data_IF_805344350153
#
_entry.id   IF_805344350153
#
_cell.length_a   1.000
_cell.length_b   1.000
_cell.length_c   1.000
_cell.angle_alpha   90.00
_cell.angle_beta   90.00
_cell.angle_gamma   90.00
#
_symmetry.space_group_name_H-M   'P 1'
#
loop_
_entity.id
_entity.type
_entity.pdbx_description
1 polymer ?
#
# COMPACT_ATOMS: atom_id res chain seq x y z
N UNK A 1 -26.65 -23.12 -19.90
CA UNK A 1 -25.58 -22.17 -19.48
C UNK A 1 -25.00 -21.68 -18.08
N UNK A 2 -23.83 -22.10 -18.40
CA UNK A 2 -22.96 -21.97 -16.99
C UNK A 2 -22.70 -20.12 -16.93
N UNK A 3 -23.35 -20.03 -15.85
CA UNK A 3 -23.25 -18.23 -15.68
C UNK A 3 -21.83 -18.11 -15.46
N UNK A 4 -20.53 -17.55 -15.77
CA UNK A 4 -19.88 -17.25 -15.29
C UNK A 4 -19.61 -16.30 -13.95
N UNK A 5 -19.11 -17.08 -13.06
CA UNK A 5 -19.22 -16.54 -11.64
C UNK A 5 -18.21 -15.28 -11.66
N UNK A 6 -18.52 -14.08 -11.87
CA UNK A 6 -17.21 -13.29 -11.70
C UNK A 6 -16.24 -13.02 -10.30
N UNK A 7 -14.65 -13.09 -10.40
CA UNK A 7 -14.21 -13.31 -9.55
C UNK A 7 -14.47 -12.05 -8.08
N UNK A 8 -14.55 -12.07 -7.27
CA UNK A 8 -14.47 -11.02 -6.16
C UNK A 8 -13.38 -10.62 -5.40
N UNK A 9 -13.13 -9.49 -5.77
CA UNK A 9 -11.74 -8.86 -5.05
C UNK A 9 -12.25 -7.48 -4.02
N UNK A 10 -12.16 -7.91 -2.63
CA UNK A 10 -11.94 -6.68 -1.98
C UNK A 10 -10.43 -5.99 -1.63
N UNK A 11 -10.42 -5.10 -1.49
CA UNK A 11 -9.54 -3.58 -1.20
C UNK A 11 -9.31 -3.18 0.36
N UNK A 12 -8.93 -3.02 1.47
CA UNK A 12 -9.04 -3.29 2.98
C UNK A 12 -7.95 -2.53 3.44
N UNK A 13 -8.37 -0.77 3.58
CA UNK A 13 -7.46 0.07 3.99
C UNK A 13 -7.71 0.68 5.39
N UNK A 14 -6.86 0.84 6.41
CA UNK A 14 -7.58 1.30 7.90
C UNK A 14 -8.00 2.78 7.81
N UNK A 15 -7.10 3.73 6.50
CA UNK A 15 -7.33 5.08 6.40
C UNK A 15 -8.55 5.13 5.40
N UNK A 16 -9.42 5.96 5.90
CA UNK A 16 -10.60 6.48 5.03
C UNK A 16 -9.92 7.29 3.79
N UNK A 17 -9.15 7.98 3.94
CA UNK A 17 -7.91 8.71 2.45
C UNK A 17 -7.94 7.86 1.73
N UNK A 18 -6.94 7.00 1.97
CA UNK A 18 -6.27 6.05 1.47
C UNK A 18 -7.84 4.77 0.33
N UNK A 19 -8.95 4.06 1.27
CA UNK A 19 -9.79 3.73 0.83
C UNK A 19 -10.57 4.94 -0.15
N UNK A 20 -10.70 6.15 -0.57
CA UNK A 20 -11.60 7.26 -1.10
C UNK A 20 -10.50 7.24 -2.61
N UNK A 21 -9.33 7.56 -2.23
CA UNK A 21 -7.71 7.66 -3.48
C UNK A 21 -8.28 6.11 -3.98
N UNK A 22 -8.20 4.64 -3.79
CA UNK A 22 -7.83 3.76 -4.19
C UNK A 22 -9.54 3.83 -4.91
N UNK A 23 -10.54 3.88 -4.55
CA UNK A 23 -11.79 3.92 -5.38
C UNK A 23 -11.47 4.66 -6.28
N UNK A 24 -11.23 5.95 -6.57
CA UNK A 24 -11.30 7.03 -7.47
C UNK A 24 -10.30 6.24 -8.53
N UNK A 25 -8.95 5.87 -8.36
CA UNK A 25 -8.31 5.12 -9.41
C UNK A 25 -8.73 3.67 -9.79
N UNK A 26 -9.18 2.73 -8.55
CA UNK A 26 -9.99 1.77 -9.49
C UNK A 26 -11.03 1.88 -10.70
N UNK A 27 -12.09 3.61 -10.27
CA UNK A 27 -13.12 2.96 -11.06
C UNK A 27 -12.56 3.34 -12.96
N UNK A 28 -11.62 3.64 -12.95
CA UNK A 28 -11.16 3.51 -14.36
C UNK A 28 -10.55 1.90 -14.70
N UNK A 29 -10.66 1.22 -13.88
CA UNK A 29 -10.56 -0.12 -14.37
C UNK A 29 -11.72 -1.09 -13.78
N UNK A 30 -12.78 -0.60 -13.47
CA UNK A 30 -13.98 -1.43 -13.18
C UNK A 30 -14.72 -0.83 -14.14
N UNK A 31 -15.42 0.35 -14.60
CA UNK A 31 -16.18 0.75 -15.38
C UNK A 31 -16.98 0.17 -16.48
N UNK A 32 -16.15 -1.21 -16.94
CA UNK A 32 -17.05 -1.97 -17.99
C UNK A 32 -17.76 -3.28 -17.26
N UNK A 33 -18.86 -3.03 -17.36
CA UNK A 33 -19.53 -4.50 -17.11
C UNK A 33 -19.26 -5.63 -17.46
N UNK A 34 -18.80 -6.13 -18.72
CA UNK A 34 -18.41 -7.04 -19.02
C UNK A 34 -16.77 -7.37 -18.30
N UNK A 35 -16.76 -7.15 -17.27
CA UNK A 35 -15.30 -7.33 -16.67
C UNK A 35 -15.70 -9.08 -15.77
N UNK A 36 -14.84 -9.90 -16.08
CA UNK A 36 -14.80 -11.01 -15.58
C UNK A 36 -14.45 -10.79 -14.04
N UNK A 37 -14.51 -10.06 -13.07
CA UNK A 37 -14.20 -9.59 -11.87
C UNK A 37 -14.88 -8.23 -11.51
N UNK A 38 -15.17 -8.10 -10.26
CA UNK A 38 -15.56 -7.12 -9.48
C UNK A 38 -14.76 -6.56 -8.21
N UNK A 39 -14.30 -5.33 -8.26
CA UNK A 39 -13.83 -4.77 -6.88
C UNK A 39 -14.58 -3.94 -5.73
N UNK A 40 -14.30 -4.43 -4.90
CA UNK A 40 -14.90 -3.13 -3.45
C UNK A 40 -14.02 -2.96 -2.53
N UNK A 41 -13.67 -1.51 -2.65
CA UNK A 41 -12.94 -0.49 -1.89
C UNK A 41 -13.64 -0.01 -0.60
N UNK A 42 -13.05 -1.44 1.02
CA UNK A 42 -13.90 -0.36 1.91
C UNK A 42 -12.77 -0.32 3.34
N UNK A 43 -12.99 0.57 4.34
CA UNK A 43 -12.63 -0.22 5.36
C UNK A 43 -12.64 -1.06 6.21
N UNK A 44 -11.86 -1.48 6.72
CA UNK A 44 -11.71 -2.85 7.73
C UNK A 44 -13.30 -2.58 8.77
N UNK A 45 -14.08 -1.98 8.99
CA UNK A 45 -15.31 -1.70 9.88
C UNK A 45 -16.44 -1.82 8.92
N UNK A 46 -16.12 -1.30 7.00
CA UNK A 46 -17.33 -1.55 6.31
C UNK A 46 -17.24 -3.42 5.78
N UNK A 47 -16.17 -4.12 6.01
CA UNK A 47 -16.14 -5.19 5.71
C UNK A 47 -16.26 -6.43 6.44
N UNK A 48 -17.63 -5.77 7.38
CA UNK A 48 -17.65 -6.93 8.43
C UNK A 48 -18.95 -7.80 8.35
N UNK A 49 -18.48 -8.66 8.58
CA UNK A 49 -19.85 -9.93 7.63
C UNK A 49 -19.38 -9.90 6.01
N UNK A 50 -18.34 -9.78 4.99
CA UNK A 50 -18.56 -10.29 3.65
C UNK A 50 -16.99 -11.01 3.55
N UNK A 51 -17.34 -11.50 2.72
CA UNK A 51 -16.00 -12.29 2.52
C UNK A 51 -15.70 -11.68 0.85
N UNK A 52 -14.84 -12.01 0.27
CA UNK A 52 -14.30 -11.69 -1.35
C UNK A 52 -13.75 -12.78 -1.54
N UNK A 53 -13.23 -13.57 -2.61
CA UNK A 53 -12.52 -14.49 -3.39
C UNK A 53 -10.87 -13.94 -3.22
N UNK A 54 -10.73 -12.85 -3.33
CA UNK A 54 -9.27 -12.17 -3.42
C UNK A 54 -9.29 -11.06 -2.13
N UNK A 55 -8.50 -11.15 -1.61
CA UNK A 55 -8.07 -9.59 -0.80
C UNK A 55 -7.16 -9.21 -0.48
N UNK A 56 -6.97 -7.70 -1.17
CA UNK A 56 -5.92 -7.15 -0.89
C UNK A 56 -5.62 -6.04 0.51
N UNK A 57 -4.97 -6.00 1.07
CA UNK A 57 -4.53 -5.37 2.52
C UNK A 57 -4.05 -4.31 2.50
N UNK A 58 -4.15 -2.91 2.27
CA UNK A 58 -3.05 -1.72 2.14
C UNK A 58 -3.05 -0.77 2.99
N UNK A 59 -1.49 -1.18 4.12
CA UNK A 59 -0.78 -0.91 5.33
C UNK A 59 -0.93 0.80 5.70
N UNK A 60 -0.85 1.09 4.30
CA UNK A 60 -0.63 2.79 3.97
C UNK A 60 0.45 3.30 5.08
N UNK A 61 1.08 2.84 6.58
CA UNK A 61 2.40 3.10 6.70
C UNK A 61 3.41 2.87 6.61
N UNK A 62 3.95 3.71 5.95
CA UNK A 62 5.79 4.05 5.46
C UNK A 62 6.50 5.16 6.89
N UNK A 63 7.25 4.79 7.41
CA UNK A 63 8.18 5.10 8.65
C UNK A 63 9.27 4.34 9.04
N UNK A 64 10.41 5.07 9.79
CA UNK A 64 11.59 4.58 10.08
C UNK A 64 11.14 4.09 11.93
N UNK A 65 10.19 4.99 12.51
CA UNK A 65 9.91 4.29 13.65
C UNK A 65 9.34 2.83 14.00
N UNK A 66 8.62 2.43 13.11
CA UNK A 66 7.61 1.84 13.37
C UNK A 66 6.04 1.79 14.00
N UNK A 67 5.72 3.18 13.44
CA UNK A 67 4.29 3.75 14.13
C UNK A 67 3.12 3.26 12.88
N UNK A 68 2.59 2.20 13.51
CA UNK A 68 1.41 1.79 12.69
C UNK A 68 0.10 2.32 13.19
N UNK A 69 -0.22 2.95 14.08
CA UNK A 69 -1.31 3.58 14.27
C UNK A 69 -2.96 2.78 14.40
N UNK A 70 -3.40 2.97 14.07
CA UNK A 70 -4.78 2.06 13.71
C UNK A 70 -4.43 0.64 13.21
N UNK A 71 -3.65 0.21 12.63
CA UNK A 71 -3.26 -1.18 12.63
C UNK A 71 -2.63 -1.88 13.56
N UNK A 72 -2.40 -0.94 14.45
CA UNK A 72 -1.97 -2.02 16.26
C UNK A 72 -3.18 -2.97 16.24
N UNK A 73 -4.19 -2.24 16.56
CA UNK A 73 -5.47 -2.86 16.56
C UNK A 73 -5.61 -4.49 16.42
N UNK A 74 -5.38 -5.65 17.07
CA UNK A 74 -5.42 -6.69 16.54
C UNK A 74 -6.47 -7.50 16.03
N UNK A 75 -7.63 -6.96 16.66
CA UNK A 75 -9.03 -7.32 16.25
C UNK A 75 -9.32 -7.07 14.92
N UNK A 76 -9.25 -5.54 14.70
CA UNK A 76 -8.88 -4.82 12.99
C UNK A 76 -8.57 -6.06 12.15
N UNK A 77 -7.00 -5.92 13.12
CA UNK A 77 -6.02 -7.07 12.26
C UNK A 77 -6.61 -8.17 11.19
N UNK A 78 -7.26 -9.04 12.68
CA UNK A 78 -7.80 -10.29 12.27
C UNK A 78 -9.06 -10.42 11.31
N UNK A 79 -10.11 -9.78 11.60
CA UNK A 79 -11.36 -8.94 10.56
C UNK A 79 -10.65 -8.78 9.29
N UNK A 80 -9.90 -8.01 8.92
CA UNK A 80 -9.36 -7.60 7.56
C UNK A 80 -8.49 -9.12 6.66
N UNK A 81 -7.72 -10.21 7.57
CA UNK A 81 -6.98 -11.06 7.19
C UNK A 81 -7.96 -12.36 7.08
N UNK A 82 -8.84 -12.30 7.62
CA UNK A 82 -10.08 -13.54 7.53
C UNK A 82 -11.16 -13.02 6.50
N UNK A 83 -11.32 -11.93 5.78
CA UNK A 83 -12.08 -11.62 4.72
C UNK A 83 -11.54 -12.39 3.47
N UNK A 84 -10.68 -12.94 2.97
CA UNK A 84 -10.22 -13.75 1.87
C UNK A 84 -10.56 -15.13 1.74
N UNK A 85 -11.33 -15.54 0.61
CA UNK A 85 -11.50 -16.70 0.70
C UNK A 85 -10.79 -17.43 -0.11
N UNK A 86 -9.69 -17.39 -1.13
CA UNK A 86 -8.88 -18.12 -2.05
C UNK A 86 -7.38 -17.62 -1.86
N UNK A 87 -7.22 -15.64 -1.73
CA UNK A 87 -6.27 -15.06 -1.89
C UNK A 87 -6.25 -14.16 -0.93
N UNK A 88 -5.10 -13.75 -0.19
CA UNK A 88 -4.51 -12.84 0.83
C UNK A 88 -3.50 -12.11 0.07
N UNK A 89 -3.54 -10.95 -0.31
CA UNK A 89 -2.27 -9.97 -0.66
C UNK A 89 -1.96 -8.98 0.73
N UNK A 90 -1.00 -8.40 1.25
CA UNK A 90 -0.83 -7.41 1.94
C UNK A 90 0.60 -6.97 1.38
N UNK A 91 -0.20 -5.70 0.84
CA UNK A 91 0.99 -4.60 0.49
C UNK A 91 1.04 -3.34 2.05
N UNK A 92 2.83 -2.99 2.35
CA UNK A 92 3.01 -2.61 3.26
C UNK A 92 4.18 -2.30 3.01
N UNK A 93 4.87 -1.29 4.10
CA UNK A 93 6.45 -1.07 4.23
C UNK A 93 6.85 -2.20 5.07
N UNK A 94 7.72 -2.84 4.63
CA UNK A 94 8.00 -4.24 5.59
C UNK A 94 8.82 -3.63 7.12
N UNK A 95 9.77 -3.48 6.71
CA UNK A 95 10.49 -2.12 7.44
C UNK A 95 9.71 -1.85 8.65
N UNK A 96 8.69 -0.95 8.06
CA UNK A 96 7.82 -0.50 9.31
C UNK A 96 7.07 -1.01 10.18
N UNK A 97 6.35 -2.14 9.57
CA UNK A 97 5.50 -3.38 10.21
C UNK A 97 6.53 -4.67 10.96
N UNK A 98 7.40 -4.72 10.66
CA UNK A 98 8.59 -5.57 11.45
C UNK A 98 8.35 -4.79 12.83
N UNK A 99 9.30 -3.35 12.60
CA UNK A 99 9.46 -2.61 13.85
C UNK A 99 8.15 -1.89 14.36
N UNK A 100 6.82 -2.31 13.91
CA UNK A 100 5.95 -1.60 15.13
C UNK A 100 5.73 -2.56 16.28
N UNK A 101 6.16 -3.44 17.38
CA UNK A 101 6.01 -4.29 17.92
C UNK A 101 3.94 -4.62 18.09
N UNK A 102 3.88 -5.03 17.25
CA UNK A 102 2.32 -6.01 16.83
C UNK A 102 2.31 -6.60 15.95
N UNK A 103 0.97 -6.93 15.96
CA UNK A 103 0.94 -8.61 15.38
C UNK A 103 1.45 -8.58 13.53
N UNK A 104 1.42 -7.33 12.85
CA UNK A 104 2.01 -7.11 11.79
C UNK A 104 3.52 -7.52 11.68
N UNK A 105 4.44 -7.58 12.66
CA UNK A 105 5.38 -8.12 13.16
C UNK A 105 5.28 -9.34 12.55
N UNK A 106 4.54 -10.29 13.32
CA UNK A 106 4.84 -11.64 13.06
C UNK A 106 4.18 -12.22 11.53
N UNK A 107 3.20 -11.23 11.33
CA UNK A 107 2.41 -11.32 9.75
C UNK A 107 3.77 -11.50 9.14
N UNK A 108 4.69 -10.69 9.07
CA UNK A 108 5.59 -10.57 7.84
C UNK A 108 7.17 -11.38 8.36
N UNK A 109 6.57 -11.91 9.39
CA UNK A 109 8.21 -12.38 9.74
C UNK A 109 7.22 -14.25 9.14
N UNK A 110 6.28 -14.54 9.21
CA UNK A 110 5.71 -15.54 8.65
C UNK A 110 5.77 -15.85 7.48
N UNK A 111 5.44 -14.87 6.76
CA UNK A 111 5.52 -14.89 5.13
C UNK A 111 6.85 -14.97 4.57
N UNK A 112 7.60 -14.30 5.24
CA UNK A 112 9.23 -14.60 4.60
C UNK A 112 9.11 -16.14 5.31
N UNK A 113 8.75 -16.58 6.13
CA UNK A 113 9.19 -18.22 7.14
C UNK A 113 8.67 -19.36 5.64
N UNK A 114 7.51 -18.59 5.15
CA UNK A 114 6.79 -19.48 4.18
C UNK A 114 7.13 -18.80 2.40
N UNK A 115 8.38 -18.05 2.69
CA UNK A 115 8.94 -17.87 0.99
C UNK A 115 7.68 -17.04 0.32
N UNK A 116 6.41 -16.22 0.72
CA UNK A 116 5.20 -15.54 0.92
C UNK A 116 5.62 -13.72 0.34
N UNK A 117 6.84 -13.93 0.97
CA UNK A 117 7.45 -11.77 0.91
C UNK A 117 7.92 -11.86 -0.04
N UNK A 118 7.25 -10.58 -1.26
CA UNK A 118 8.35 -10.52 -2.07
C UNK A 118 7.92 -8.99 -2.13
N UNK A 119 9.75 -8.63 -2.44
CA UNK A 119 10.13 -7.08 -2.52
C UNK A 119 9.34 -6.43 -3.96
N UNK A 120 8.45 -5.80 -3.71
CA UNK A 120 7.83 -5.00 -4.69
C UNK A 120 8.63 -4.51 -6.45
N UNK A 121 9.69 -4.05 -5.60
CA UNK A 121 10.95 -3.16 -6.54
C UNK A 121 11.80 -4.32 -7.10
N UNK A 122 12.22 -5.80 -6.63
CA UNK A 122 13.04 -6.94 -7.04
C UNK A 122 12.41 -8.00 -7.65
N UNK A 123 10.83 -7.70 -7.57
CA UNK A 123 10.28 -8.92 -7.90
C UNK A 123 9.79 -8.67 -9.67
N UNK A 124 10.46 -9.05 -11.05
CA UNK A 124 9.97 -8.87 -12.00
C UNK A 124 8.95 -8.31 -12.40
N UNK A 125 7.62 -9.12 -11.69
CA UNK A 125 6.83 -9.20 -12.23
C UNK A 125 5.41 -7.61 -11.70
N UNK A 126 5.77 -7.79 -10.43
CA UNK A 126 5.61 -6.66 -9.58
C UNK A 126 6.56 -5.29 -10.31
N UNK A 127 7.19 -5.39 -10.27
CA UNK A 127 8.15 -4.16 -11.02
C UNK A 127 7.59 -3.88 -12.17
N UNK A 128 7.28 -4.60 -13.04
CA UNK A 128 6.86 -4.55 -14.93
C UNK A 128 5.74 -3.51 -14.31
N UNK A 129 4.78 -4.61 -13.46
CA UNK A 129 3.57 -3.96 -13.38
C UNK A 129 3.20 -2.05 -12.60
N UNK A 130 4.38 -2.34 -11.74
CA UNK A 130 4.52 -1.01 -11.15
C UNK A 130 4.66 0.20 -12.46
N UNK A 131 5.71 -0.10 -12.45
CA UNK A 131 6.53 0.54 -14.31
C UNK A 131 5.51 0.89 -15.25
N UNK A 132 4.43 0.27 -16.02
CA UNK A 132 3.37 0.33 -16.86
C UNK A 132 2.11 1.22 -16.11
N UNK A 133 2.32 1.09 -14.75
CA UNK A 133 0.50 2.18 -14.30
C UNK A 133 1.90 3.33 -14.00
N UNK A 134 2.94 3.62 -13.68
CA UNK A 134 3.87 4.72 -13.09
C UNK A 134 3.85 5.22 -15.37
N UNK A 135 4.04 4.44 -15.90
CA UNK A 135 3.83 5.27 -17.51
C UNK A 135 2.77 5.93 -17.44
N UNK A 136 1.78 5.22 -17.36
CA UNK A 136 0.29 5.59 -17.40
C UNK A 136 -0.06 6.60 -16.89
N UNK A 137 0.48 6.74 -15.64
CA UNK A 137 0.22 8.27 -14.74
C UNK A 137 1.02 9.14 -15.49
N UNK A 138 2.56 8.98 -15.31
CA UNK A 138 3.39 9.70 -16.42
C UNK A 138 2.70 10.90 -17.51
N UNK A 139 2.49 9.85 -18.40
CA UNK A 139 1.70 10.11 -19.15
C UNK A 139 0.15 10.90 -19.17
N UNK A 140 -0.59 10.67 -18.23
CA UNK A 140 -1.75 11.69 -17.41
C UNK A 140 -1.41 12.84 -17.28
N UNK A 141 -0.36 12.71 -16.66
CA UNK A 141 0.36 13.91 -15.37
C UNK A 141 1.08 15.21 -15.79
N UNK A 142 1.39 14.77 -17.47
CA UNK A 142 1.87 15.90 -18.50
C UNK A 142 1.42 16.88 -18.42
N UNK A 143 0.61 17.37 -17.50
CA UNK A 143 0.13 18.86 -17.29
C UNK A 143 0.60 18.73 -15.36
N UNK A 144 1.41 18.96 -15.02
CA UNK A 144 2.23 19.01 -13.67
C UNK A 144 1.38 18.74 -12.22
N UNK A 145 1.83 17.06 -11.63
CA UNK A 145 1.61 16.86 -10.45
C UNK A 145 2.65 16.75 -9.11
N UNK A 146 2.45 16.84 -8.22
CA UNK A 146 3.26 16.98 -6.91
C UNK A 146 4.25 15.93 -6.74
N UNK A 147 3.44 14.95 -6.64
CA UNK A 147 4.17 13.58 -6.52
C UNK A 147 5.67 13.82 -6.86
N UNK A 148 6.18 13.95 -8.33
CA UNK A 148 7.88 13.79 -8.64
C UNK A 148 9.04 14.93 -7.63
N UNK A 149 8.19 16.02 -6.36
CA UNK A 149 8.82 16.56 -5.91
C UNK A 149 8.99 15.78 -4.82
N UNK A 150 8.52 14.78 -4.45
CA UNK A 150 8.81 13.75 -2.88
C UNK A 150 10.19 12.81 -3.03
N UNK A 151 10.24 12.66 -4.71
CA UNK A 151 11.12 11.65 -5.16
C UNK A 151 12.83 12.46 -5.00
N UNK A 152 12.81 13.66 -4.90
CA UNK A 152 14.25 14.23 -5.10
C UNK A 152 14.48 15.36 -4.75
N UNK A 153 14.50 14.93 -3.30
CA UNK A 153 14.81 15.63 -2.01
C UNK A 153 15.36 15.51 -1.13
N UNK A 154 16.57 14.34 -1.44
CA UNK A 154 17.74 14.06 -0.77
C UNK A 154 18.99 13.84 -1.14
N UNK A 155 19.68 15.07 -1.82
CA UNK A 155 21.23 14.95 -1.75
C UNK A 155 22.01 15.75 -1.35
N UNK A 156 22.51 16.12 -0.22
CA UNK A 156 23.53 16.98 0.74
C UNK A 156 24.39 18.16 0.24
N UNK A 157 24.04 19.38 0.40
CA UNK A 157 25.50 20.05 0.58
C UNK A 157 25.75 19.87 2.13
N UNK A 158 27.38 19.21 2.13
CA UNK A 158 28.05 20.01 3.05
C UNK A 158 29.75 20.68 2.47
N UNK A 159 30.00 21.99 3.07
CA UNK A 159 31.15 22.24 2.78
C UNK A 159 31.39 23.83 3.33
N UNK A 160 31.81 23.63 4.83
CA UNK A 160 32.87 24.42 5.60
C UNK A 160 33.11 25.34 4.73
N UNK A 161 33.38 26.71 5.11
CA UNK A 161 34.29 27.65 6.09
C UNK A 161 33.75 29.33 6.12
N UNK A 162 33.80 29.93 7.06
CA UNK A 162 34.80 30.46 7.61
C UNK A 162 34.38 31.83 8.51
N UNK A 163 35.73 31.91 9.43
CA UNK A 163 35.75 32.13 10.37
C UNK A 163 34.95 33.43 11.00
N UNK A 164 34.26 34.64 11.55
CA UNK A 164 34.93 35.49 12.29
C UNK A 164 34.27 35.39 13.89
N UNK A 165 35.63 35.28 14.82
CA UNK A 165 35.94 35.91 16.04
C UNK A 165 35.21 37.81 15.99
N UNK A 166 34.49 37.77 16.90
CA UNK A 166 34.19 38.96 17.57
C UNK A 166 34.10 39.08 19.07
N UNK A 167 35.09 39.46 19.73
CA UNK A 167 35.41 40.68 20.79
C UNK A 167 36.16 41.83 20.75
N UNK A 168 36.32 42.41 21.42
CA UNK A 168 35.13 43.12 22.46
C UNK A 168 35.30 44.75 22.25
N UNK A 169 34.58 45.62 22.68
CA UNK A 169 34.22 46.53 23.85
C UNK A 169 33.69 46.89 24.93
#
# INVERSE_FOLDING_TARGET
>A
MRTKKKVSIGIISPYNAQVNEIQEKVKQYTWDTTSDFSVNVRSVDGFQGGEEDIIIISTVRSNGSGNVGFLSNRQRANVAMTRARYCLWILGNAATLINSDSVWRNVVLDAKRRDCFHNAVEDKNLARAINDVLFEIKLLEGSESPFMKLSLGEKSEASTSSSRLVEPI
#
